data_IF_916991109336
#
_entry.id   IF_916991109336
#
_cell.length_a   1.000
_cell.length_b   1.000
_cell.length_c   1.000
_cell.angle_alpha   90.00
_cell.angle_beta   90.00
_cell.angle_gamma   90.00
#
_symmetry.space_group_name_H-M   'P 1'
#
loop_
_entity.id
_entity.type
_entity.pdbx_description
1 polymer ?
#
# COMPACT_ATOMS: atom_id res chain seq x y z
N UNK A 1 5.50 -13.34 -32.09
CA UNK A 1 5.38 -11.35 -32.19
C UNK A 1 3.92 -11.23 -31.59
N UNK A 2 2.68 -12.37 -32.22
CA UNK A 2 1.75 -11.80 -32.02
C UNK A 2 0.89 -12.44 -30.37
N UNK A 3 1.47 -13.60 -29.77
CA UNK A 3 0.95 -13.36 -28.70
C UNK A 3 1.98 -13.05 -27.88
N UNK A 4 2.70 -12.21 -27.82
CA UNK A 4 3.67 -10.67 -26.99
C UNK A 4 2.66 -9.14 -26.90
N UNK A 5 2.34 -9.25 -27.91
CA UNK A 5 1.24 -8.31 -28.27
C UNK A 5 0.04 -8.45 -27.91
N UNK A 6 -0.68 -9.73 -27.54
CA UNK A 6 -2.03 -9.86 -27.25
C UNK A 6 -1.84 -9.97 -25.38
N UNK A 7 -0.55 -10.15 -25.04
CA UNK A 7 -0.16 -10.69 -23.11
C UNK A 7 -0.22 -8.52 -22.68
N UNK A 8 0.33 -7.93 -23.62
CA UNK A 8 0.71 -6.38 -23.36
C UNK A 8 -0.63 -5.95 -23.40
N UNK A 9 -1.50 -6.02 -24.77
CA UNK A 9 -2.71 -5.31 -24.73
C UNK A 9 -3.71 -5.84 -23.78
N UNK A 10 -4.02 -6.87 -23.06
CA UNK A 10 -4.87 -7.38 -22.01
C UNK A 10 -4.18 -6.61 -20.87
N UNK A 11 -3.12 -6.88 -20.51
CA UNK A 11 -2.69 -6.37 -19.13
C UNK A 11 -2.62 -4.38 -19.63
N UNK A 12 -2.20 -3.74 -20.95
CA UNK A 12 -2.92 -2.57 -20.65
C UNK A 12 -4.54 -2.40 -20.22
N UNK A 13 -5.34 -2.93 -20.85
CA UNK A 13 -6.85 -2.85 -20.48
C UNK A 13 -7.03 -3.15 -18.85
N UNK A 14 -6.40 -3.95 -18.61
CA UNK A 14 -6.62 -4.63 -17.09
C UNK A 14 -6.46 -3.39 -16.08
N UNK A 15 -5.25 -2.63 -16.81
CA UNK A 15 -4.63 -1.52 -15.71
C UNK A 15 -5.05 -0.53 -15.87
N UNK A 16 -5.81 -0.19 -17.10
CA UNK A 16 -6.59 0.96 -17.40
C UNK A 16 -7.62 1.22 -16.99
N UNK A 17 -8.43 -0.25 -16.81
CA UNK A 17 -9.99 -0.60 -16.51
C UNK A 17 -9.94 -0.25 -14.58
N UNK A 18 -8.69 -0.69 -14.47
CA UNK A 18 -8.19 -0.82 -12.75
C UNK A 18 -8.04 0.92 -12.36
N UNK A 19 -7.18 1.51 -12.93
CA UNK A 19 -7.14 2.79 -13.26
C UNK A 19 -8.71 3.62 -13.07
N UNK A 20 -9.52 3.15 -14.05
CA UNK A 20 -10.80 3.80 -13.82
C UNK A 20 -11.68 3.70 -13.05
N UNK A 21 -11.38 2.60 -12.05
CA UNK A 21 -12.38 1.65 -11.08
C UNK A 21 -11.62 2.76 -9.59
N UNK A 22 -10.56 2.62 -9.61
CA UNK A 22 -10.34 3.42 -8.65
C UNK A 22 -10.44 5.32 -8.34
N UNK A 23 -9.89 5.58 -9.81
CA UNK A 23 -10.22 6.93 -9.33
C UNK A 23 -12.16 6.99 -9.10
N UNK A 24 -12.92 6.77 -9.87
CA UNK A 24 -14.18 6.48 -10.06
C UNK A 24 -15.01 6.24 -8.31
N UNK A 25 -14.47 5.41 -7.44
CA UNK A 25 -14.69 4.88 -5.96
C UNK A 25 -13.96 6.06 -5.08
N UNK A 26 -12.99 6.96 -5.64
CA UNK A 26 -12.28 8.25 -4.98
C UNK A 26 -12.93 9.64 -4.89
N UNK A 27 -13.73 9.63 -6.47
CA UNK A 27 -13.84 10.78 -6.82
C UNK A 27 -15.34 11.12 -6.92
N UNK A 28 -16.35 10.00 -6.87
CA UNK A 28 -17.80 10.02 -6.35
C UNK A 28 -18.32 10.63 -5.02
N UNK A 29 -17.65 10.17 -3.96
CA UNK A 29 -18.43 10.75 -2.80
C UNK A 29 -18.01 9.76 -1.65
N UNK A 30 -17.92 10.67 -0.51
CA UNK A 30 -17.45 10.38 0.68
C UNK A 30 -17.37 8.63 1.07
N UNK A 31 -18.60 7.58 1.21
CA UNK A 31 -18.83 6.60 1.35
C UNK A 31 -17.70 5.98 0.74
N UNK A 32 -18.19 5.94 -1.04
CA UNK A 32 -17.04 5.02 -2.01
C UNK A 32 -15.92 5.14 -1.45
N UNK A 33 -15.20 6.28 -0.75
CA UNK A 33 -14.17 6.31 -0.53
C UNK A 33 -13.70 5.25 0.32
N UNK A 34 -14.43 4.93 1.64
CA UNK A 34 -14.42 4.04 2.77
C UNK A 34 -14.62 2.90 1.51
N UNK A 35 -15.65 2.54 1.80
CA UNK A 35 -15.47 1.49 0.60
C UNK A 35 -14.80 0.76 -0.02
N UNK A 36 -14.25 1.58 -0.79
CA UNK A 36 -12.92 1.10 -1.53
C UNK A 36 -11.52 0.90 -0.78
N UNK A 37 -11.28 1.59 0.11
CA UNK A 37 -10.51 1.29 1.35
C UNK A 37 -10.84 -0.32 1.92
N UNK A 38 -11.87 -0.44 2.50
CA UNK A 38 -12.52 -1.85 3.03
C UNK A 38 -12.34 -2.85 2.14
N UNK A 39 -12.63 -2.76 0.64
CA UNK A 39 -12.57 -3.62 -0.03
C UNK A 39 -10.79 -3.95 -0.29
N UNK A 40 -10.08 -2.83 -0.08
CA UNK A 40 -8.45 -3.59 -0.06
C UNK A 40 -8.10 -3.96 0.63
N UNK A 41 -8.66 -3.63 2.29
CA UNK A 41 -8.06 -4.13 3.20
C UNK A 41 -8.44 -6.08 3.16
N UNK A 42 -9.81 -5.94 2.84
CA UNK A 42 -10.41 -6.84 2.56
C UNK A 42 -9.35 -8.33 1.56
N UNK A 43 -9.68 -7.71 0.54
CA UNK A 43 -8.57 -8.24 -0.84
C UNK A 43 -7.08 -8.47 -0.24
N UNK A 44 -6.79 -7.87 0.37
CA UNK A 44 -5.40 -8.00 0.29
C UNK A 44 -4.95 -8.44 1.64
N UNK A 45 -5.63 -8.74 2.75
CA UNK A 45 -6.05 -9.52 3.81
C UNK A 45 -6.39 -10.95 3.61
N UNK A 46 -7.29 -11.08 2.43
CA UNK A 46 -7.38 -12.67 2.07
C UNK A 46 -6.29 -13.29 1.21
N UNK A 47 -5.90 -12.40 0.68
CA UNK A 47 -4.55 -13.07 -0.16
C UNK A 47 -3.36 -13.41 0.46
N UNK A 48 -2.81 -12.20 1.68
CA UNK A 48 -1.59 -12.25 2.80
C UNK A 48 -2.43 -13.31 3.36
N UNK A 49 -3.13 -13.64 3.82
CA UNK A 49 -3.32 -15.06 4.96
C UNK A 49 -3.55 -16.59 4.34
N UNK A 50 -4.22 -16.49 2.66
CA UNK A 50 -4.14 -17.25 1.65
C UNK A 50 -2.49 -18.03 1.15
N UNK A 51 -1.76 -16.55 0.92
CA UNK A 51 -0.41 -16.91 0.72
C UNK A 51 0.65 -17.86 2.21
N UNK A 52 0.24 -17.00 3.45
CA UNK A 52 1.09 -18.09 4.21
C UNK A 52 0.49 -19.03 5.12
N UNK A 53 -0.91 -19.61 4.25
CA UNK A 53 -1.43 -20.86 4.89
C UNK A 53 -0.92 -21.97 3.95
N UNK A 54 -0.17 -22.68 3.87
CA UNK A 54 0.58 -23.92 3.40
C UNK A 54 -0.77 -25.04 3.48
N UNK A 55 -1.11 -25.01 4.85
CA UNK A 55 -2.60 -25.98 4.83
C UNK A 55 -3.75 -25.69 4.36
N UNK A 56 -4.23 -26.21 3.44
CA UNK A 56 -5.89 -26.39 2.75
C UNK A 56 -7.02 -25.54 4.38
N UNK A 57 -6.84 -23.85 4.33
CA UNK A 57 -7.74 -23.58 5.23
C UNK A 57 -8.94 -23.78 4.17
N UNK A 58 -10.02 -24.21 4.92
CA UNK A 58 -11.23 -23.67 3.79
C UNK A 58 -11.18 -22.70 3.39
N UNK A 59 -11.50 -22.27 2.03
CA UNK A 59 -11.99 -20.91 1.58
C UNK A 59 -12.90 -20.10 2.53
N UNK A 60 -13.74 -20.41 2.87
CA UNK A 60 -14.82 -19.64 3.62
C UNK A 60 -14.52 -19.62 5.29
N UNK A 61 -13.34 -20.45 5.88
CA UNK A 61 -13.03 -19.57 7.25
C UNK A 61 -11.66 -18.69 6.75
N UNK A 62 -10.88 -19.00 5.45
CA UNK A 62 -10.29 -18.02 4.94
C UNK A 62 -10.95 -16.33 4.98
N UNK A 63 -11.84 -15.96 4.49
CA UNK A 63 -12.84 -15.20 3.97
C UNK A 63 -13.19 -13.89 5.62
N UNK A 64 -13.81 -15.29 6.81
CA UNK A 64 -14.06 -15.02 7.89
C UNK A 64 -12.74 -13.94 8.40
N UNK A 65 -11.74 -15.06 8.28
CA UNK A 65 -10.76 -14.02 8.93
C UNK A 65 -10.08 -12.69 8.33
N UNK A 66 -9.94 -12.81 6.72
CA UNK A 66 -9.41 -11.80 6.54
C UNK A 66 -10.49 -10.65 6.29
N UNK A 67 -11.82 -10.75 6.23
CA UNK A 67 -12.95 -9.97 7.09
C UNK A 67 -12.55 -9.46 8.33
N UNK A 68 -12.73 -10.38 9.61
CA UNK A 68 -12.86 -9.68 10.90
C UNK A 68 -11.13 -8.81 11.06
N UNK A 69 -10.05 -9.16 10.42
CA UNK A 69 -8.66 -8.55 10.78
C UNK A 69 -8.64 -7.87 9.81
N UNK A 70 -9.13 -7.45 8.82
CA UNK A 70 -9.11 -5.86 7.63
C UNK A 70 -9.91 -5.18 8.21
N UNK A 71 -11.30 -5.31 7.10
CA UNK A 71 -11.80 -3.89 7.19
C UNK A 71 -13.18 -3.71 7.96
N UNK A 72 -13.38 -4.83 8.44
CA UNK A 72 -14.33 -5.11 9.91
C UNK A 72 -13.85 -3.85 11.04
N UNK A 73 -12.68 -4.12 11.52
CA UNK A 73 -12.72 -2.43 12.89
C UNK A 73 -12.44 -1.42 12.14
N UNK A 74 -12.19 -0.96 10.93
CA UNK A 74 -12.54 0.37 10.43
C UNK A 74 -13.86 0.42 9.97
N UNK A 75 -14.67 -0.71 9.63
CA UNK A 75 -16.49 -0.12 9.49
C UNK A 75 -17.06 0.02 10.62
N UNK A 76 -16.56 -0.54 11.80
CA UNK A 76 -17.08 0.03 13.44
C UNK A 76 -17.03 1.44 13.63
N UNK A 77 -15.70 1.83 13.43
CA UNK A 77 -15.59 2.52 13.97
C UNK A 77 -16.30 3.91 12.86
N UNK A 78 -16.16 3.52 11.71
CA UNK A 78 -17.42 4.28 10.56
C UNK A 78 -18.76 4.19 11.08
N UNK A 79 -19.34 3.84 11.43
CA UNK A 79 -20.46 3.49 11.63
C UNK A 79 -21.22 4.09 13.13
N UNK A 80 -19.79 4.01 13.70
CA UNK A 80 -20.04 5.13 14.84
C UNK A 80 -20.41 3.67 16.42
N UNK A 81 -20.08 2.80 16.15
CA UNK A 81 -20.17 1.31 17.10
C UNK A 81 -18.54 1.91 18.02
N UNK A 82 -17.47 2.25 17.66
CA UNK A 82 -16.40 2.27 18.37
C UNK A 82 -16.09 3.88 18.06
N UNK A 83 -16.10 4.60 19.75
CA UNK A 83 -15.40 5.46 19.44
C UNK A 83 -14.00 5.62 19.89
N UNK A 84 -13.10 6.86 19.66
CA UNK A 84 -11.27 5.64 19.41
C UNK A 84 -11.04 7.45 19.11
N UNK A 85 -10.59 7.24 20.91
CA UNK A 85 -9.98 8.87 21.23
C UNK A 85 -8.41 8.64 21.16
N UNK A 86 -7.55 7.52 21.02
CA UNK A 86 -6.11 7.45 21.32
C UNK A 86 -5.34 7.45 19.57
N UNK A 87 -5.53 8.30 18.78
CA UNK A 87 -5.51 7.90 17.47
C UNK A 87 -3.81 8.37 17.07
N UNK A 88 -3.00 8.67 17.85
CA UNK A 88 -1.84 9.30 17.99
C UNK A 88 -0.95 8.22 18.46
N UNK A 89 -1.36 7.53 19.73
CA UNK A 89 -0.67 6.33 20.15
C UNK A 89 -1.12 4.86 18.83
N UNK A 90 -2.11 5.14 18.30
CA UNK A 90 -1.79 3.54 17.28
C UNK A 90 -0.88 4.15 16.15
N UNK A 91 -1.20 5.42 15.68
CA UNK A 91 -0.35 6.09 15.13
C UNK A 91 1.26 5.20 15.18
N UNK A 92 1.85 5.82 16.24
CA UNK A 92 3.43 5.83 16.43
C UNK A 92 2.97 4.14 17.02
N UNK A 93 2.33 3.27 17.31
CA UNK A 93 2.30 1.63 17.63
C UNK A 93 2.62 1.04 15.98
N UNK A 94 1.79 2.02 14.98
CA UNK A 94 1.85 1.25 13.83
C UNK A 94 3.10 1.40 13.25
N UNK A 95 3.84 2.90 13.44
CA UNK A 95 5.09 3.64 12.94
C UNK A 95 5.67 2.68 13.03
N UNK A 96 6.36 2.13 14.88
CA UNK A 96 6.91 1.63 15.10
C UNK A 96 7.08 0.05 14.61
N UNK A 97 6.22 -0.38 13.90
CA UNK A 97 5.64 -1.44 13.72
C UNK A 97 6.27 -2.07 12.39
N UNK A 98 5.87 -1.00 11.38
CA UNK A 98 6.13 -0.78 10.19
C UNK A 98 8.24 -0.35 9.96
N UNK A 99 8.54 0.06 10.88
CA UNK A 99 9.90 0.63 11.02
C UNK A 99 10.71 -1.18 11.22
N UNK A 100 10.44 -1.42 12.17
CA UNK A 100 10.72 -2.78 12.15
C UNK A 100 10.70 -4.07 11.33
N UNK A 101 9.68 -3.89 10.53
CA UNK A 101 9.64 -4.46 9.02
C UNK A 101 10.79 -4.50 8.33
N UNK A 102 11.04 -2.76 8.29
CA UNK A 102 11.78 -2.29 7.27
C UNK A 102 13.08 -2.76 7.74
N UNK A 103 13.57 -3.05 9.09
CA UNK A 103 14.50 -3.55 9.83
C UNK A 103 14.69 -4.92 9.74
N UNK A 104 13.87 -5.59 9.03
CA UNK A 104 14.03 -6.74 9.00
C UNK A 104 14.30 -7.23 7.95
N UNK A 105 14.29 -6.37 6.60
CA UNK A 105 14.68 -6.35 5.23
C UNK A 105 16.38 -6.99 5.54
N UNK A 106 16.99 -6.39 6.40
CA UNK A 106 18.90 -6.46 6.55
C UNK A 106 19.19 -7.91 7.29
N UNK A 107 17.93 -8.67 8.04
CA UNK A 107 18.28 -10.16 8.75
C UNK A 107 17.13 -11.02 8.05
N UNK A 108 18.22 -12.00 7.75
CA UNK A 108 17.64 -13.57 7.37
C UNK A 108 16.76 -14.25 8.48
N UNK A 109 15.35 -14.15 8.18
CA UNK A 109 14.07 -14.60 9.04
C UNK A 109 13.43 -16.04 8.47
N UNK A 110 13.43 -16.89 9.75
CA UNK A 110 12.84 -18.06 9.37
C UNK A 110 11.56 -17.91 9.47
N UNK A 111 10.70 -18.38 8.55
CA UNK A 111 9.10 -18.28 7.97
C UNK A 111 8.19 -19.17 9.54
N UNK A 112 7.73 -18.33 10.34
CA UNK A 112 6.66 -18.41 11.67
C UNK A 112 5.77 -19.35 10.96
N UNK A 113 5.61 -20.61 11.69
CA UNK A 113 5.01 -21.47 11.10
C UNK A 113 3.46 -21.47 12.17
N UNK A 114 3.16 -20.58 12.74
CA UNK A 114 2.06 -20.98 13.72
C UNK A 114 1.00 -19.78 12.96
N UNK A 115 -0.35 -20.42 12.87
CA UNK A 115 -1.40 -19.29 12.11
C UNK A 115 -1.88 -18.40 13.32
N UNK A 116 -1.56 -18.15 14.26
CA UNK A 116 -1.84 -16.93 14.73
C UNK A 116 -1.01 -15.56 14.99
N UNK A 117 0.27 -15.83 14.43
CA UNK A 117 1.28 -14.92 14.38
C UNK A 117 1.03 -14.40 12.90
N UNK A 118 0.70 -15.35 12.11
CA UNK A 118 0.03 -15.14 10.44
C UNK A 118 -1.37 -13.69 10.72
N UNK A 119 -2.07 -14.21 11.37
CA UNK A 119 -3.33 -13.44 11.91
C UNK A 119 -3.34 -12.08 12.45
N UNK A 120 -1.94 -11.91 13.28
CA UNK A 120 -1.74 -10.97 13.86
C UNK A 120 -0.62 -9.81 12.80
N UNK A 121 0.01 -10.48 12.04
CA UNK A 121 0.87 -9.78 11.04
C UNK A 121 0.11 -9.25 10.33
N UNK A 122 -1.31 -10.16 9.98
CA UNK A 122 -1.90 -9.38 9.05
C UNK A 122 -3.28 -8.30 9.49
N UNK A 123 -3.66 -8.53 10.87
CA UNK A 123 -4.16 -7.08 11.62
C UNK A 123 -2.73 -6.17 11.58
N UNK A 124 -2.01 -5.89 12.37
CA UNK A 124 -0.83 -5.11 12.48
C UNK A 124 -0.34 -4.39 10.75
N UNK A 125 -0.46 -5.22 10.20
CA UNK A 125 0.17 -4.80 8.51
C UNK A 125 -1.05 -4.15 7.57
N UNK A 126 -2.28 -4.86 7.60
CA UNK A 126 -3.23 -4.52 6.63
C UNK A 126 -4.81 -3.67 7.35
N UNK A 127 -5.01 -4.54 8.74
CA UNK A 127 -5.88 -3.93 9.07
C UNK A 127 -5.79 -2.13 9.69
N UNK A 128 -5.10 -2.74 10.38
CA UNK A 128 -4.44 -1.29 11.76
C UNK A 128 -3.96 -0.19 10.61
N UNK A 129 -3.39 -0.06 9.84
CA UNK A 129 -3.50 1.26 8.65
C UNK A 129 -4.79 1.58 8.14
N UNK A 130 -5.25 0.62 8.09
CA UNK A 130 -6.78 0.84 7.15
C UNK A 130 -7.62 1.09 7.79
N UNK A 131 -7.85 0.61 9.45
CA UNK A 131 -8.75 1.48 10.66
C UNK A 131 -8.09 2.95 11.21
N UNK A 132 -7.01 2.96 11.02
CA UNK A 132 -6.14 4.43 11.32
C UNK A 132 -6.37 4.91 10.18
N UNK A 133 -6.87 5.12 9.10
CA UNK A 133 -6.81 5.87 7.96
C UNK A 133 -8.53 6.15 8.27
N UNK A 134 -9.51 5.14 8.13
CA UNK A 134 -10.82 5.75 8.23
C UNK A 134 -11.25 6.23 9.38
N UNK A 135 -10.49 6.16 10.57
CA UNK A 135 -10.77 6.95 11.80
C UNK A 135 -10.52 8.33 11.34
N UNK A 136 -9.25 8.72 10.70
CA UNK A 136 -8.84 9.94 10.45
C UNK A 136 -9.58 11.12 9.37
N UNK A 137 -9.71 9.98 8.24
CA UNK A 137 -10.64 10.70 7.21
C UNK A 137 -12.42 10.97 7.78
N UNK A 138 -12.59 10.17 9.08
CA UNK A 138 -13.88 10.45 9.51
C UNK A 138 -13.57 12.03 10.40
N UNK A 139 -12.44 12.22 11.15
CA UNK A 139 -12.23 13.43 11.94
C UNK A 139 -12.08 14.87 11.80
N UNK A 140 -10.95 14.94 10.87
CA UNK A 140 -10.33 15.38 10.09
C UNK A 140 -9.33 14.88 8.78
N UNK A 141 -9.77 14.27 8.13
CA UNK A 141 -8.83 14.18 6.56
C UNK A 141 -9.17 15.11 6.09
N UNK A 142 -8.35 15.31 4.95
CA UNK A 142 -8.90 16.19 3.88
C UNK A 142 -9.10 15.32 2.97
N UNK A 143 -9.82 15.90 1.99
CA UNK A 143 -11.02 14.89 1.55
C UNK A 143 -10.19 14.35 0.30
N UNK A 144 -8.91 14.42 -0.53
CA UNK A 144 -8.37 14.17 -1.19
C UNK A 144 -7.01 13.51 -0.94
N UNK A 145 -7.04 13.02 0.15
CA UNK A 145 -5.64 12.95 0.79
C UNK A 145 -5.13 11.13 0.31
N UNK A 146 -5.87 9.94 0.13
CA UNK A 146 -6.73 8.79 -0.13
C UNK A 146 -6.18 9.07 -1.69
N UNK A 147 -6.24 9.85 -2.90
CA UNK A 147 -6.52 9.99 -3.99
C UNK A 147 -4.79 10.40 -4.17
N UNK A 148 -4.55 12.04 -3.56
CA UNK A 148 -2.86 11.74 -3.51
C UNK A 148 -2.13 10.83 -3.44
N UNK A 149 -2.20 10.28 -2.10
CA UNK A 149 -1.01 8.89 -1.93
C UNK A 149 -1.46 8.04 -3.12
N UNK A 150 -2.42 7.65 -3.80
CA UNK A 150 -2.62 6.78 -4.80
C UNK A 150 -1.80 6.86 -6.11
N UNK A 151 -2.34 8.43 -6.94
CA UNK A 151 -1.76 9.48 -8.24
C UNK A 151 0.33 9.43 -7.44
N UNK A 152 0.45 9.36 -6.34
CA UNK A 152 1.96 9.67 -6.01
C UNK A 152 2.70 8.18 -6.50
N UNK A 153 1.93 7.31 -6.07
CA UNK A 153 2.70 6.19 -5.84
C UNK A 153 2.32 5.60 -6.82
N UNK A 154 1.38 5.82 -7.84
CA UNK A 154 1.64 5.83 -9.39
C UNK A 154 2.69 5.99 -10.23
N UNK A 155 2.77 7.71 -9.72
CA UNK A 155 3.75 8.95 -10.65
C UNK A 155 5.31 7.72 -10.32
N UNK A 156 5.61 7.91 -8.79
CA UNK A 156 6.79 7.08 -8.47
C UNK A 156 7.46 5.90 -9.14
N UNK A 157 6.18 5.01 -8.88
CA UNK A 157 6.32 3.39 -9.53
C UNK A 157 6.68 4.11 -11.01
N UNK A 158 5.92 4.50 -12.04
CA UNK A 158 6.32 4.98 -13.28
C UNK A 158 7.31 4.83 -13.67
N UNK A 159 8.11 6.21 -12.77
CA UNK A 159 9.29 6.91 -13.05
C UNK A 159 10.50 6.19 -12.67
N UNK A 160 10.17 5.34 -11.55
CA UNK A 160 11.12 4.12 -11.38
C UNK A 160 11.53 3.22 -12.28
N UNK A 161 10.29 3.09 -12.85
CA UNK A 161 10.63 1.93 -13.57
C UNK A 161 11.48 2.60 -15.22
N UNK A 162 10.50 3.64 -15.55
CA UNK A 162 11.20 4.32 -17.01
C UNK A 162 12.74 4.61 -16.99
N UNK A 163 13.14 4.91 -15.46
CA UNK A 163 14.61 5.70 -15.56
C UNK A 163 15.32 4.44 -15.27
N UNK A 164 14.75 3.60 -13.91
CA UNK A 164 15.63 2.19 -13.59
C UNK A 164 15.44 1.15 -14.64
N UNK A 165 14.76 1.06 -15.99
CA UNK A 165 15.02 0.08 -17.04
C UNK A 165 15.71 0.65 -18.09
N UNK A 166 15.80 2.55 -17.96
CA UNK A 166 16.76 2.94 -19.48
C UNK A 166 18.25 3.18 -18.61
N UNK A 167 18.58 3.52 -17.52
CA UNK A 167 19.72 4.11 -16.59
C UNK A 167 19.81 3.05 -15.73
N UNK A 168 19.36 2.76 -15.15
CA UNK A 168 19.51 1.87 -13.62
C UNK A 168 20.86 0.63 -14.13
N UNK A 169 21.93 0.81 -13.16
CA UNK A 169 23.08 -0.05 -13.02
C UNK A 169 23.35 -0.65 -11.68
N UNK A 170 22.45 0.21 -10.64
CA UNK A 170 23.53 -0.57 -9.42
C UNK A 170 21.78 -1.17 -8.50
N UNK A 171 21.60 -2.04 -8.60
CA UNK A 171 20.56 -2.35 -7.65
C UNK A 171 20.42 -2.07 -6.23
N UNK A 172 19.36 -1.75 -5.67
CA UNK A 172 19.00 -0.89 -4.82
C UNK A 172 18.73 -2.36 -3.15
N UNK A 173 17.86 -3.53 -3.57
CA UNK A 173 18.28 -4.63 -2.88
C UNK A 173 18.23 -5.72 -3.76
N UNK A 174 19.74 -5.89 -4.01
CA UNK A 174 19.76 -7.60 -4.75
C UNK A 174 19.38 -8.72 -4.22
N UNK A 175 19.24 -9.50 -3.06
CA UNK A 175 18.82 -10.59 -2.46
C UNK A 175 17.11 -10.32 -3.13
N UNK A 176 16.52 -9.34 -2.71
CA UNK A 176 14.89 -9.51 -2.56
C UNK A 176 14.24 -8.81 -4.02
N UNK A 177 14.92 -7.84 -4.61
CA UNK A 177 14.31 -7.21 -5.99
C UNK A 177 15.22 -6.94 -6.64
N UNK A 178 15.68 -7.94 -7.47
CA UNK A 178 16.98 -6.96 -8.33
C UNK A 178 16.91 -6.44 -9.37
N UNK A 179 15.92 -5.99 -9.68
CA UNK A 179 15.26 -5.27 -10.66
C UNK A 179 15.12 -3.80 -10.21
N UNK A 180 14.91 -3.44 -9.03
CA UNK A 180 14.73 -2.02 -8.27
C UNK A 180 16.25 -1.41 -8.83
N UNK A 181 16.31 -0.18 -8.81
CA UNK A 181 17.68 0.20 -9.16
C UNK A 181 17.91 1.43 -8.61
N UNK A 182 19.32 2.39 -7.63
CA UNK A 182 19.23 3.33 -7.16
C UNK A 182 18.86 4.39 -7.83
N UNK A 183 19.24 3.94 -9.17
CA UNK A 183 18.78 5.47 -10.27
C UNK A 183 17.37 5.17 -10.56
N UNK A 184 16.47 4.60 -10.48
CA UNK A 184 15.34 4.68 -11.13
C UNK A 184 14.58 5.02 -9.40
N UNK A 185 14.90 5.09 -8.41
CA UNK A 185 14.49 5.25 -6.94
C UNK A 185 14.78 7.04 -6.90
N UNK A 186 15.97 7.25 -7.51
CA UNK A 186 16.29 8.79 -7.32
C UNK A 186 15.28 9.73 -8.35
N UNK A 187 14.96 8.47 -9.78
CA UNK A 187 14.16 9.46 -10.37
C UNK A 187 12.89 9.74 -9.90
N UNK A 188 11.85 8.71 -9.46
CA UNK A 188 10.66 8.23 -8.50
C UNK A 188 11.27 9.42 -7.79
N UNK A 189 11.96 9.65 -6.67
CA UNK A 189 11.94 11.24 -5.70
C UNK A 189 12.35 12.49 -6.52
N UNK A 190 12.57 12.56 -7.89
CA UNK A 190 12.08 13.63 -8.36
C UNK A 190 10.92 14.01 -8.97
N UNK A 191 10.39 12.61 -9.51
CA UNK A 191 9.13 12.65 -10.18
C UNK A 191 7.99 12.86 -8.56
N UNK A 192 8.33 13.04 -7.55
CA UNK A 192 7.67 12.97 -6.02
C UNK A 192 7.50 14.60 -6.09
N UNK A 193 9.12 15.23 -5.88
CA UNK A 193 9.12 16.40 -6.06
C UNK A 193 7.89 17.40 -7.05
N UNK A 194 8.27 16.85 -7.59
CA UNK A 194 7.20 17.66 -9.31
C UNK A 194 5.81 18.00 -8.76
N UNK A 195 5.52 16.59 -8.41
CA UNK A 195 4.28 16.31 -8.01
C UNK A 195 4.19 16.98 -6.93
N UNK A 196 4.32 16.91 -5.76
CA UNK A 196 4.15 18.05 -4.26
C UNK A 196 4.23 19.14 -5.25
N UNK A 197 4.73 20.03 -5.91
CA UNK A 197 4.83 21.14 -6.28
C UNK A 197 3.05 21.27 -6.78
N UNK A 198 2.95 20.30 -8.09
CA UNK A 198 1.73 20.27 -8.62
C UNK A 198 0.33 20.35 -7.80
N UNK A 199 0.74 19.15 -6.79
CA UNK A 199 -0.14 19.42 -5.20
C UNK A 199 -0.83 20.86 -4.95
N UNK A 200 0.91 21.60 -4.56
CA UNK A 200 0.51 22.58 -3.79
C UNK A 200 -0.38 23.50 -4.94
N UNK A 201 -0.26 23.87 -6.12
CA UNK A 201 -0.79 24.48 -6.91
C UNK A 201 -1.82 24.55 -7.39
N UNK A 202 -2.67 22.97 -7.57
CA UNK A 202 -4.03 23.02 -7.81
C UNK A 202 -4.52 22.34 -6.58
N UNK A 203 -4.34 22.48 -5.30
CA UNK A 203 -5.31 22.41 -4.33
C UNK A 203 -5.22 23.40 -3.42
N UNK A 204 -4.41 24.05 -3.14
CA UNK A 204 -3.83 24.79 -1.84
C UNK A 204 -4.00 24.73 -0.56
N UNK A 205 -4.29 23.54 -0.49
CA UNK A 205 -3.86 23.09 0.65
C UNK A 205 -3.07 22.70 1.24
N UNK A 206 -2.64 23.64 2.60
CA UNK A 206 -0.98 23.47 3.49
C UNK A 206 0.24 24.24 2.47
N UNK A 207 1.07 24.29 2.71
CA UNK A 207 2.57 25.10 2.22
C UNK A 207 3.24 24.46 1.30
N UNK A 208 3.54 25.07 0.20
CA UNK A 208 4.23 24.34 -0.54
C UNK A 208 5.26 22.92 -0.06
N UNK A 209 6.26 23.69 1.00
CA UNK A 209 6.81 22.45 1.94
C UNK A 209 6.43 21.46 3.12
N UNK A 210 4.86 21.55 2.88
CA UNK A 210 4.10 20.45 2.92
C UNK A 210 4.02 19.85 2.15
N UNK A 211 3.13 20.15 1.18
CA UNK A 211 3.46 19.07 -0.26
C UNK A 211 4.54 18.67 -0.87
N UNK A 212 5.58 19.20 -0.36
CA UNK A 212 6.99 18.34 -0.80
C UNK A 212 7.16 17.21 0.19
N UNK A 213 6.78 17.26 1.47
CA UNK A 213 7.56 16.78 2.82
C UNK A 213 6.60 15.48 2.72
N UNK A 214 5.02 15.44 2.48
CA UNK A 214 4.04 14.56 2.05
C UNK A 214 4.53 13.45 0.94
N UNK A 215 4.82 14.18 -0.76
CA UNK A 215 5.48 13.70 -1.08
C UNK A 215 6.77 12.76 -1.33
N UNK A 216 7.75 13.49 -0.87
CA UNK A 216 9.00 12.90 -0.09
C UNK A 216 8.42 11.48 1.17
N UNK A 217 7.47 11.51 1.45
CA UNK A 217 7.08 10.61 2.58
C UNK A 217 6.67 9.34 1.86
N UNK A 218 5.60 9.61 0.89
CA UNK A 218 4.90 8.95 0.08
C UNK A 218 6.22 8.29 -0.94
N UNK A 219 7.32 8.33 -1.37
CA UNK A 219 8.08 8.32 -2.08
C UNK A 219 8.71 7.04 -1.41
N UNK A 220 9.20 7.85 -0.19
CA UNK A 220 10.17 7.06 0.71
C UNK A 220 9.79 5.60 0.88
N UNK A 221 8.73 5.83 1.98
CA UNK A 221 8.39 4.13 2.49
C UNK A 221 7.44 3.64 1.19
N UNK A 222 6.98 4.10 0.46
CA UNK A 222 6.62 3.55 -0.88
C UNK A 222 7.31 2.68 -1.30
N UNK A 223 8.61 2.83 -1.76
CA UNK A 223 9.89 1.84 -2.36
C UNK A 223 9.63 0.68 -0.89
N UNK A 224 10.02 0.67 -0.03
CA UNK A 224 10.03 0.25 1.76
C UNK A 224 8.91 -0.70 1.28
N UNK A 225 7.48 -0.05 1.26
CA UNK A 225 6.50 -1.19 0.95
C UNK A 225 6.63 -2.42 0.01
N UNK A 226 7.10 -1.68 -0.85
CA UNK A 226 7.31 -2.92 -1.80
C UNK A 226 8.06 -4.26 -1.99
N UNK A 227 9.57 -3.20 -1.09
CA UNK A 227 10.52 -4.50 -0.15
C UNK A 227 10.24 -5.23 0.48
N UNK A 228 9.62 -4.68 1.34
CA UNK A 228 8.88 -5.45 2.54
C UNK A 228 7.80 -6.36 2.00
N UNK A 229 6.70 -6.52 1.06
CA UNK A 229 6.14 -7.44 0.43
C UNK A 229 6.81 -8.44 -0.38
N UNK A 230 7.82 -7.79 -1.34
CA UNK A 230 8.59 -8.74 -1.35
C UNK A 230 9.17 -9.86 -1.13
N UNK A 231 9.56 -8.76 0.26
CA UNK A 231 10.78 -10.12 1.09
C UNK A 231 9.57 -10.86 1.92
N UNK A 232 8.14 -10.67 1.84
CA UNK A 232 7.01 -11.43 2.63
C UNK A 232 7.20 -12.70 1.72
N UNK A 233 6.85 -12.34 0.32
CA UNK A 233 6.93 -13.60 -0.52
C UNK A 233 7.56 -14.40 -1.00
N UNK A 234 9.10 -13.49 -0.88
CA UNK A 234 10.11 -15.02 -0.99
C UNK A 234 10.28 -15.80 0.07
N UNK A 235 9.84 -15.53 1.27
CA UNK A 235 10.00 -16.02 2.11
C UNK A 235 8.99 -17.42 1.98
N UNK A 236 7.73 -17.14 1.54
CA UNK A 236 7.01 -17.69 1.43
C UNK A 236 7.33 -18.80 -0.11
N UNK A 237 8.35 -18.55 -1.18
CA UNK A 237 8.68 -19.06 -1.88
C UNK A 237 7.89 -18.93 -2.91
N UNK A 238 6.94 -17.89 -2.91
CA UNK A 238 5.75 -17.02 -4.07
C UNK A 238 6.61 -15.82 -4.58
N UNK A 239 6.18 -15.70 -5.62
CA UNK A 239 6.25 -14.85 -6.70
C UNK A 239 5.09 -13.20 -6.57
N UNK A 240 3.51 -13.95 -6.60
CA UNK A 240 2.63 -12.83 -6.16
C UNK A 240 1.76 -13.56 -5.42
N UNK A 241 1.17 -12.72 -4.64
CA UNK A 241 0.33 -12.47 -3.16
C UNK A 241 -1.28 -13.57 -3.70
N UNK A 242 -1.37 -13.13 -5.14
CA UNK A 242 -3.04 -14.01 -5.31
C UNK A 242 -3.07 -12.97 -7.07
N UNK A 243 -3.88 -13.55 -7.54
CA UNK A 243 -4.02 -14.18 -9.33
C UNK A 243 -5.11 -12.96 -9.90
N UNK A 244 -5.59 -11.91 -8.61
CA UNK A 244 -6.80 -11.55 -8.67
C UNK A 244 -7.20 -10.30 -9.95
N UNK A 245 -5.72 -10.29 -10.72
CA UNK A 245 -5.84 -9.47 -11.61
C UNK A 245 -4.97 -10.01 -12.82
N UNK A 246 -5.61 -10.33 -13.62
CA UNK A 246 -4.76 -11.69 -14.95
C UNK A 246 -3.49 -10.43 -15.38
N UNK A 247 -2.40 -11.13 -15.45
CA UNK A 247 -1.24 -10.86 -15.84
C UNK A 247 -0.56 -9.85 -14.46
N UNK A 248 -1.30 -8.99 -13.50
CA UNK A 248 -0.43 -8.25 -12.63
C UNK A 248 -0.68 -8.64 -11.04
N UNK A 249 -0.86 -9.93 -11.32
CA UNK A 249 -0.78 -10.65 -9.95
C UNK A 249 -1.91 -10.50 -8.50
N UNK A 250 -2.08 -10.09 -7.84
CA UNK A 250 -3.12 -10.09 -6.78
C UNK A 250 -3.31 -8.63 -6.22
N UNK A 251 -3.87 -8.40 -5.31
CA UNK A 251 -4.69 -7.12 -4.92
C UNK A 251 -3.18 -6.66 -3.92
N UNK A 252 -3.04 -7.36 -2.70
CA UNK A 252 -1.62 -6.95 -1.81
C UNK A 252 -0.71 -6.73 -3.11
N UNK A 253 -0.51 -7.43 -4.10
CA UNK A 253 0.72 -6.66 -5.07
C UNK A 253 0.70 -5.67 -5.61
N UNK A 254 -0.29 -4.81 -5.66
CA UNK A 254 -0.96 -3.53 -6.17
C UNK A 254 -0.92 -2.68 -5.02
N UNK A 255 -1.46 -3.11 -3.83
CA UNK A 255 -1.54 -1.65 -2.45
C UNK A 255 -0.44 -2.14 -1.49
N UNK A 256 0.57 -2.80 -2.02
CA UNK A 256 1.71 -2.98 -0.86
C UNK A 256 2.15 -1.54 -0.48
N UNK A 257 2.73 -1.26 -1.46
CA UNK A 257 3.21 0.27 -0.94
C UNK A 257 2.08 1.43 -0.06
N UNK A 258 0.76 1.36 -0.61
CA UNK A 258 -0.18 2.14 -0.11
C UNK A 258 -0.55 1.72 1.55
N UNK A 259 -0.66 0.70 1.27
CA UNK A 259 -0.99 0.42 2.76
C UNK A 259 0.31 0.46 3.66
N UNK A 260 1.78 0.54 3.33
CA UNK A 260 2.86 0.76 3.86
C UNK A 260 2.94 2.20 4.24
N UNK A 261 2.29 3.22 3.41
CA UNK A 261 2.78 4.25 3.60
C UNK A 261 1.77 4.92 4.76
N UNK A 262 0.44 4.53 4.82
CA UNK A 262 -0.23 5.47 5.88
C UNK A 262 -0.03 5.89 6.61
N UNK A 263 0.52 4.53 7.94
CA UNK A 263 0.87 5.36 8.92
C UNK A 263 2.17 6.85 9.08
N UNK A 264 2.63 6.53 8.26
CA UNK A 264 3.88 7.27 7.99
C UNK A 264 3.41 8.78 7.73
N UNK A 265 2.44 8.78 6.85
CA UNK A 265 1.56 9.82 6.29
C UNK A 265 0.45 10.12 7.56
N UNK A 266 -0.08 9.58 8.01
CA UNK A 266 -0.91 10.35 9.09
C UNK A 266 -0.43 10.52 10.33
N UNK A 267 0.95 9.79 10.64
CA UNK A 267 2.07 10.75 11.52
C UNK A 267 2.08 12.15 11.03
N UNK A 268 2.26 12.37 9.77
CA UNK A 268 2.98 13.67 9.15
C UNK A 268 1.65 14.67 8.99
N UNK A 269 0.34 13.69 8.93
CA UNK A 269 -0.65 14.99 8.82
C UNK A 269 -0.75 15.46 10.18
N UNK A 270 -1.06 14.48 11.32
CA UNK A 270 -1.40 15.17 13.07
C UNK A 270 -0.44 15.71 13.14
N UNK A 271 0.91 15.82 12.85
CA UNK A 271 2.08 16.84 13.00
C UNK A 271 1.60 17.89 12.52
N UNK A 272 1.22 18.19 11.36
CA UNK A 272 1.09 19.70 10.39
C UNK A 272 -0.51 20.16 10.80
N UNK A 273 -1.28 19.40 11.32
CA UNK A 273 -2.58 20.13 11.03
C UNK A 273 -3.46 19.32 12.44
#
# INVERSE_FOLDING_TARGET
MVLQKDILYKRAMTGLLFGIIVLALLLAHPFTRHLFIWLVALLCSYEYLGAQTKQSIPKFRLTIYAFIFGPLPAMFIYFGLLSFDPLLSLVVISVLYFTYLMGSLFFDQKPGSIMWMHVMTCFFYIGMPVLLLSQYMITNGPEHMVLQIILLIWVTDTFAYLIGSKWGKRPLFSKISPKKTIEGAIGAMLAALLTGVIFYYTRAEGTMLYNIGFALIVWFFGIWGDLVASKIKRTQQIKDFGTLMPGHGGALDRFDSFVFVIPFVLLYQIYFF
#
